data_IF_873910695593
#
_entry.id   IF_873910695593
#
_cell.length_a   1.000
_cell.length_b   1.000
_cell.length_c   1.000
_cell.angle_alpha   90.00
_cell.angle_beta   90.00
_cell.angle_gamma   90.00
#
_symmetry.space_group_name_H-M   'P 1'
#
loop_
_entity.id
_entity.type
_entity.pdbx_description
1 polymer ?
#
# COMPACT_ATOMS: atom_id res chain seq x y z
N UNK A 1 20.69 15.15 24.47
CA UNK A 1 21.93 15.86 24.38
C UNK A 1 21.89 14.33 22.94
N UNK A 2 22.51 15.04 21.75
CA UNK A 2 22.90 13.83 20.62
C UNK A 2 23.85 14.31 19.83
N UNK A 3 24.81 14.11 20.60
CA UNK A 3 26.19 13.73 19.37
C UNK A 3 26.21 13.07 18.20
N UNK A 4 25.40 13.61 17.17
CA UNK A 4 25.54 12.67 15.96
C UNK A 4 27.54 12.20 15.64
N UNK A 5 27.73 11.02 15.71
CA UNK A 5 29.15 10.90 14.72
C UNK A 5 28.94 10.81 13.29
N UNK A 6 29.69 11.38 12.31
CA UNK A 6 29.77 11.17 11.06
C UNK A 6 29.67 9.96 10.65
N UNK A 7 28.57 9.25 10.35
CA UNK A 7 28.77 8.07 9.72
C UNK A 7 28.94 8.57 8.28
N UNK A 8 30.32 8.48 7.50
CA UNK A 8 30.56 8.13 5.77
C UNK A 8 29.84 7.36 5.68
N UNK A 9 28.77 7.51 5.63
CA UNK A 9 27.81 6.71 4.15
C UNK A 9 28.33 7.22 2.95
N UNK A 10 29.22 6.25 2.51
CA UNK A 10 29.89 6.00 0.83
C UNK A 10 28.18 5.78 0.11
N UNK A 11 27.74 6.92 -0.39
CA UNK A 11 26.63 7.27 -1.48
C UNK A 11 27.00 8.53 -2.16
N UNK A 12 27.73 7.84 -3.51
CA UNK A 12 28.26 8.83 -4.14
C UNK A 12 27.28 9.89 -4.90
N UNK A 13 26.56 10.70 -4.85
CA UNK A 13 25.60 11.76 -5.46
C UNK A 13 26.03 13.06 -4.74
N UNK A 14 27.88 13.38 -5.42
CA UNK A 14 28.28 14.58 -4.85
C UNK A 14 27.37 16.16 -5.47
N UNK A 15 26.29 16.60 -4.62
CA UNK A 15 25.96 17.77 -5.45
C UNK A 15 26.61 19.02 -5.78
N UNK A 16 26.80 19.12 -6.75
CA UNK A 16 27.71 20.34 -7.06
C UNK A 16 27.32 21.50 -7.88
N UNK A 17 27.39 22.78 -7.37
CA UNK A 17 26.82 24.16 -8.21
C UNK A 17 27.87 24.73 -8.42
N UNK A 18 28.56 24.57 -10.21
CA UNK A 18 29.48 25.69 -11.11
C UNK A 18 30.58 24.73 -10.15
N UNK A 19 31.76 25.51 -9.60
CA UNK A 19 32.90 25.11 -8.68
C UNK A 19 32.81 24.44 -7.44
N UNK A 20 31.96 25.20 -6.89
CA UNK A 20 31.31 24.59 -4.96
C UNK A 20 30.84 23.42 -5.10
N UNK A 21 31.93 21.92 -4.62
CA UNK A 21 30.93 20.84 -4.20
C UNK A 21 30.64 21.31 -2.90
N UNK A 22 29.31 20.54 -2.62
CA UNK A 22 28.83 20.38 -1.19
C UNK A 22 28.91 19.15 -0.67
N UNK A 23 29.43 19.36 0.47
CA UNK A 23 29.10 17.93 1.40
C UNK A 23 28.45 17.63 2.37
N UNK A 24 26.82 17.67 1.92
CA UNK A 24 25.65 17.24 1.95
C UNK A 24 25.73 17.15 3.50
N UNK A 25 25.10 17.57 4.73
CA UNK A 25 25.31 16.87 6.02
C UNK A 25 23.37 16.12 5.61
N UNK A 26 23.69 14.34 6.18
CA UNK A 26 22.04 14.00 6.18
C UNK A 26 21.70 13.89 7.74
N UNK A 27 20.55 14.64 7.79
CA UNK A 27 19.77 14.94 8.87
C UNK A 27 18.38 14.77 9.31
N UNK A 28 17.76 14.15 9.71
CA UNK A 28 16.74 13.47 9.97
C UNK A 28 16.10 12.78 8.44
N UNK A 29 17.27 12.03 7.97
CA UNK A 29 17.17 11.50 6.76
C UNK A 29 16.64 12.39 5.33
N UNK A 30 17.25 14.04 5.54
CA UNK A 30 16.78 14.53 4.56
C UNK A 30 18.36 15.64 4.31
N UNK A 31 18.70 16.09 2.60
CA UNK A 31 19.76 16.48 2.37
C UNK A 31 20.15 18.17 3.47
N UNK A 32 20.94 18.15 3.87
CA UNK A 32 21.18 19.64 4.65
C UNK A 32 22.65 20.11 3.89
N UNK A 33 22.81 21.55 3.92
CA UNK A 33 23.67 22.29 3.06
C UNK A 33 23.93 23.16 4.60
N UNK A 34 25.69 23.28 4.73
CA UNK A 34 26.07 24.41 5.73
C UNK A 34 26.02 25.60 5.40
N UNK A 35 25.81 26.57 6.06
CA UNK A 35 26.32 28.27 5.56
C UNK A 35 26.90 28.30 5.11
N UNK A 36 28.46 28.20 5.36
CA UNK A 36 29.72 28.16 4.61
C UNK A 36 29.74 27.61 3.67
N UNK A 37 29.07 26.73 2.81
CA UNK A 37 29.12 26.49 1.91
C UNK A 37 28.19 27.31 0.65
N UNK A 38 26.76 27.60 1.16
CA UNK A 38 26.06 28.34 0.78
C UNK A 38 26.32 29.49 0.46
N UNK A 39 27.03 30.14 1.00
CA UNK A 39 28.00 31.11 0.93
C UNK A 39 29.23 31.32 -0.26
N UNK A 40 30.13 29.95 -0.33
CA UNK A 40 30.67 30.09 -1.04
C UNK A 40 29.93 29.75 -2.44
N UNK A 41 29.15 29.10 -2.73
CA UNK A 41 27.74 28.73 -3.83
C UNK A 41 27.09 29.93 -4.29
N UNK A 42 26.95 30.79 -3.49
CA UNK A 42 26.45 32.27 -3.79
C UNK A 42 27.04 33.42 -4.49
N UNK A 43 28.41 33.01 -4.28
CA UNK A 43 30.07 34.14 -4.39
C UNK A 43 29.94 35.00 -3.23
N UNK A 44 29.06 34.87 -2.07
CA UNK A 44 29.72 35.58 -1.17
C UNK A 44 31.16 35.64 -1.09
N UNK A 45 31.86 37.19 -0.56
CA UNK A 45 32.97 37.39 0.02
C UNK A 45 33.34 36.90 1.18
N UNK A 46 32.35 36.81 1.97
CA UNK A 46 32.04 36.37 3.43
C UNK A 46 31.55 35.38 4.05
N UNK A 47 32.14 34.49 4.89
CA UNK A 47 31.49 33.22 5.11
C UNK A 47 30.18 33.33 6.39
N UNK A 48 30.13 34.20 6.73
CA UNK A 48 28.63 34.76 7.12
C UNK A 48 27.70 35.03 6.92
N UNK A 49 28.14 35.69 5.80
CA UNK A 49 27.01 36.47 5.04
C UNK A 49 25.63 35.70 5.08
N UNK A 50 25.47 34.40 4.20
CA UNK A 50 24.43 33.26 4.48
C UNK A 50 23.98 33.45 6.10
N UNK A 51 24.17 33.51 7.24
CA UNK A 51 23.87 33.71 8.58
C UNK A 51 22.83 34.40 8.88
N UNK A 52 23.65 36.21 8.17
CA UNK A 52 23.59 37.63 7.80
C UNK A 52 22.05 37.64 7.25
N UNK A 53 21.56 36.68 6.23
CA UNK A 53 20.75 36.80 5.60
C UNK A 53 19.52 36.05 6.58
N UNK A 54 19.58 35.26 6.94
CA UNK A 54 19.20 34.63 7.67
C UNK A 54 18.69 35.24 8.53
N UNK A 55 19.18 35.78 9.74
CA UNK A 55 19.30 36.50 10.91
C UNK A 55 18.00 37.85 10.66
N UNK A 56 18.21 38.64 9.69
CA UNK A 56 16.77 39.66 9.03
C UNK A 56 16.01 39.16 8.66
N UNK A 57 15.84 37.85 8.32
CA UNK A 57 14.56 37.20 7.47
C UNK A 57 14.17 36.17 8.68
N UNK A 58 14.57 35.62 9.74
CA UNK A 58 14.25 34.78 10.40
C UNK A 58 12.92 34.12 10.61
N UNK A 59 12.40 34.94 10.67
CA UNK A 59 10.65 34.69 10.73
C UNK A 59 10.15 33.93 9.28
N UNK A 60 10.92 34.10 8.11
CA UNK A 60 10.29 32.84 7.18
C UNK A 60 10.97 31.68 7.50
N UNK A 61 11.84 31.42 8.62
CA UNK A 61 12.19 30.33 8.12
C UNK A 61 11.51 29.18 9.53
N UNK A 62 11.28 28.18 9.40
CA UNK A 62 10.57 26.63 10.29
C UNK A 62 11.77 26.49 10.94
N UNK A 63 11.54 25.49 11.55
CA UNK A 63 12.70 24.33 12.28
C UNK A 63 13.17 23.29 11.43
N UNK A 64 12.12 23.18 10.59
CA UNK A 64 12.44 22.10 9.74
C UNK A 64 13.37 22.64 8.28
N UNK A 65 13.31 23.85 7.98
CA UNK A 65 14.41 24.93 7.32
C UNK A 65 15.89 24.95 7.79
N UNK A 66 15.97 25.36 9.05
CA UNK A 66 17.61 25.61 9.41
C UNK A 66 17.45 25.21 11.30
N UNK A 67 18.85 24.61 11.30
CA UNK A 67 19.22 24.20 12.56
C UNK A 67 20.67 24.43 13.25
N UNK A 68 21.29 24.35 14.28
CA UNK A 68 22.26 25.09 14.55
C UNK A 68 23.14 23.32 14.87
N UNK A 69 23.75 22.67 14.40
CA UNK A 69 25.05 21.19 15.07
C UNK A 69 25.70 21.49 15.15
N UNK A 70 26.21 20.78 15.88
CA UNK A 70 27.68 21.07 16.96
C UNK A 70 28.60 19.81 15.79
N UNK A 71 29.08 20.40 14.99
CA UNK A 71 30.14 19.92 14.46
C UNK A 71 32.10 19.67 14.76
N UNK A 72 32.31 18.55 14.76
CA UNK A 72 33.69 18.07 14.90
C UNK A 72 34.75 18.61 13.88
N UNK A 73 35.40 19.95 14.21
CA UNK A 73 36.39 19.97 13.09
C UNK A 73 37.67 19.18 13.33
N UNK A 74 38.29 19.33 14.26
CA UNK A 74 39.61 18.66 14.82
C UNK A 74 39.78 18.73 16.06
N UNK A 75 40.21 17.11 16.77
CA UNK A 75 40.42 17.22 18.20
C UNK A 75 39.16 17.49 18.98
N UNK A 76 39.17 17.78 20.10
CA UNK A 76 37.98 17.77 20.99
C UNK A 76 37.57 19.37 20.45
N UNK A 77 38.12 20.33 19.20
CA UNK A 77 37.32 21.19 18.96
C UNK A 77 36.01 21.21 18.22
N UNK A 78 35.13 21.82 19.16
CA UNK A 78 33.03 21.71 18.59
C UNK A 78 32.95 22.94 17.67
N UNK A 79 32.58 22.82 16.20
CA UNK A 79 32.29 24.33 16.14
C UNK A 79 30.80 24.25 15.78
N UNK A 80 29.91 25.23 16.18
CA UNK A 80 28.57 25.81 15.91
C UNK A 80 28.25 25.73 14.89
N UNK A 81 27.82 24.77 13.68
CA UNK A 81 27.34 25.16 12.58
C UNK A 81 25.99 25.36 11.88
N UNK A 82 25.78 26.57 11.48
CA UNK A 82 23.87 26.22 10.90
C UNK A 82 23.86 25.38 9.72
N UNK A 83 23.45 24.79 9.68
CA UNK A 83 22.79 23.87 8.47
C UNK A 83 20.96 24.50 7.77
N UNK A 84 20.81 24.16 6.66
CA UNK A 84 19.44 24.84 5.92
C UNK A 84 19.20 22.98 5.41
N UNK A 85 18.19 23.03 5.29
CA UNK A 85 17.29 21.85 4.23
C UNK A 85 17.70 22.63 2.62
N UNK A 86 17.48 21.67 1.81
CA UNK A 86 17.18 22.06 0.60
C UNK A 86 15.92 23.71 0.12
N UNK A 87 14.92 23.12 1.18
CA UNK A 87 13.90 24.54 0.89
C UNK A 87 14.59 25.57 1.86
N UNK A 88 15.27 25.52 2.24
CA UNK A 88 15.87 26.43 3.62
C UNK A 88 16.90 27.37 2.42
N UNK A 89 17.90 26.41 2.05
CA UNK A 89 18.83 27.33 0.83
C UNK A 89 18.09 27.84 -0.33
N UNK A 90 17.30 27.15 -0.43
CA UNK A 90 15.90 28.05 -1.64
C UNK A 90 15.61 29.70 -1.83
N UNK A 91 15.20 28.74 -0.28
CA UNK A 91 14.73 30.48 0.60
C UNK A 91 15.50 31.51 0.54
N UNK A 92 16.99 31.14 1.55
CA UNK A 92 18.33 32.16 1.47
C UNK A 92 18.81 32.76 0.05
N UNK A 93 18.48 31.95 -0.96
CA UNK A 93 18.82 31.89 -2.34
C UNK A 93 17.75 33.40 -3.06
N UNK A 94 16.31 33.39 -2.32
CA UNK A 94 15.40 34.15 -2.42
C UNK A 94 15.94 35.42 -2.07
N UNK A 95 16.48 35.61 -0.82
CA UNK A 95 17.33 36.96 -0.41
C UNK A 95 18.37 37.37 -0.83
N UNK A 96 19.16 36.47 -1.48
CA UNK A 96 20.46 36.60 -1.85
C UNK A 96 20.48 37.72 -3.19
N UNK A 97 21.17 38.56 -2.93
CA UNK A 97 21.04 39.92 -3.92
C UNK A 97 22.48 39.61 -5.27
N UNK A 98 23.17 38.49 -5.49
CA UNK A 98 24.19 38.07 -6.33
C UNK A 98 23.43 37.60 -7.58
N UNK A 99 24.21 38.14 -8.41
CA UNK A 99 24.13 37.83 -9.91
C UNK A 99 23.71 35.91 -9.78
N UNK A 100 24.03 35.02 -9.73
CA UNK A 100 24.41 33.80 -9.33
C UNK A 100 23.25 32.85 -8.60
N UNK A 101 22.24 33.96 -7.72
CA UNK A 101 21.24 33.47 -6.86
C UNK A 101 20.30 32.89 -7.86
N UNK A 102 20.17 33.59 -9.02
CA UNK A 102 19.26 33.23 -10.06
C UNK A 102 19.17 31.68 -10.49
N UNK A 103 20.25 31.28 -10.59
CA UNK A 103 20.79 30.35 -11.48
C UNK A 103 20.78 29.28 -10.13
N UNK A 104 21.10 29.48 -9.12
CA UNK A 104 21.36 28.71 -7.58
C UNK A 104 19.31 27.99 -7.06
N UNK A 105 18.72 29.00 -7.53
CA UNK A 105 17.68 28.80 -6.82
C UNK A 105 16.86 27.35 -8.12
N UNK A 106 17.18 28.05 -9.12
CA UNK A 106 16.04 26.72 -10.42
C UNK A 106 17.12 25.26 -10.25
N UNK A 107 18.45 25.44 -9.50
CA UNK A 107 19.77 24.07 -9.15
C UNK A 107 18.94 23.41 -7.95
N UNK A 108 18.48 24.34 -7.30
CA UNK A 108 18.04 23.64 -5.63
C UNK A 108 16.88 22.93 -6.00
N UNK A 109 15.51 23.68 -6.73
CA UNK A 109 14.95 23.12 -7.40
C UNK A 109 14.57 21.64 -8.07
N UNK A 110 15.66 21.67 -8.47
CA UNK A 110 16.14 20.67 -9.59
C UNK A 110 16.39 19.35 -8.58
N UNK A 111 17.01 19.62 -8.06
CA UNK A 111 17.55 18.69 -6.60
C UNK A 111 16.03 18.27 -5.60
N UNK A 112 15.41 19.51 -5.14
CA UNK A 112 13.92 19.06 -4.79
C UNK A 112 13.38 18.14 -5.80
N UNK A 113 13.29 18.38 -6.53
CA UNK A 113 11.84 17.22 -7.89
C UNK A 113 12.66 15.77 -7.90
N UNK A 114 13.97 16.04 -7.79
CA UNK A 114 14.62 14.55 -8.03
C UNK A 114 14.28 13.78 -6.50
N UNK A 115 14.88 14.23 -5.61
CA UNK A 115 14.45 14.06 -4.08
C UNK A 115 12.64 13.36 -4.18
N UNK A 116 11.95 14.24 -4.32
CA UNK A 116 10.42 13.83 -4.38
C UNK A 116 10.11 12.77 -5.98
N UNK A 117 10.88 12.97 -7.00
CA UNK A 117 11.03 11.60 -7.64
C UNK A 117 11.66 10.21 -7.50
N UNK A 118 12.89 10.49 -6.36
CA UNK A 118 13.42 9.32 -5.74
C UNK A 118 12.54 8.59 -4.25
N UNK A 119 11.70 9.56 -3.96
CA UNK A 119 10.88 9.17 -2.94
C UNK A 119 9.64 8.10 -3.70
N UNK A 120 9.19 9.08 -4.78
CA UNK A 120 7.79 8.07 -5.55
C UNK A 120 8.50 6.97 -5.86
N UNK A 121 9.38 6.33 -6.23
CA UNK A 121 9.77 5.33 -7.15
C UNK A 121 10.17 4.17 -6.16
N UNK A 122 11.09 4.89 -4.66
CA UNK A 122 11.56 4.10 -3.58
C UNK A 122 10.30 3.63 -3.05
N UNK A 123 8.95 4.17 -3.16
CA UNK A 123 7.64 3.90 -2.69
C UNK A 123 7.17 2.49 -3.11
N UNK A 124 7.17 2.23 -4.53
CA UNK A 124 6.36 1.28 -5.33
C UNK A 124 6.83 0.10 -5.09
N UNK A 125 5.79 -0.45 -4.19
CA UNK A 125 6.13 -1.97 -4.51
C UNK A 125 6.45 -2.67 -5.45
N UNK A 126 7.54 -3.98 -5.47
CA UNK A 126 7.36 -4.67 -6.34
C UNK A 126 6.16 -6.01 -6.97
N UNK A 127 6.04 -6.53 -8.12
CA UNK A 127 5.08 -7.22 -8.45
C UNK A 127 5.48 -8.86 -7.17
N UNK A 128 6.53 -9.10 -7.09
CA UNK A 128 6.61 -10.17 -5.93
C UNK A 128 5.87 -9.69 -4.31
N UNK A 129 6.59 -8.85 -4.12
CA UNK A 129 6.29 -7.88 -3.01
C UNK A 129 4.41 -7.93 -2.65
N UNK A 130 3.96 -7.99 -3.91
CA UNK A 130 2.23 -7.79 -4.06
C UNK A 130 1.80 -9.62 -3.83
N UNK A 131 2.34 -10.25 -4.31
CA UNK A 131 1.82 -11.25 -4.38
C UNK A 131 0.76 -12.01 -2.65
N UNK A 132 1.26 -11.98 -1.60
CA UNK A 132 0.20 -12.08 -0.65
C UNK A 132 -0.75 -11.17 -0.42
N UNK A 133 -0.66 -9.68 -1.33
CA UNK A 133 -1.80 -9.11 -0.85
C UNK A 133 -3.12 -9.63 -2.62
N UNK A 134 -1.79 -10.28 -3.07
CA UNK A 134 -3.53 -11.32 -4.60
C UNK A 134 -4.03 -12.14 -3.32
N UNK A 135 -2.88 -12.82 -2.87
CA UNK A 135 -3.97 -14.38 -2.33
C UNK A 135 -4.98 -13.72 -1.44
N UNK A 136 -4.50 -12.67 -0.79
CA UNK A 136 -5.34 -12.11 0.39
C UNK A 136 -6.88 -11.66 -0.45
N UNK A 137 -6.62 -11.22 -1.82
CA UNK A 137 -7.94 -10.74 -2.37
C UNK A 137 -8.27 -12.61 -2.85
N UNK A 138 -7.62 -12.97 -3.44
CA UNK A 138 -8.29 -14.30 -4.15
C UNK A 138 -9.12 -14.55 -2.89
N UNK A 139 -8.42 -15.03 -1.71
CA UNK A 139 -9.46 -15.48 -0.03
C UNK A 139 -10.87 -14.67 -0.10
N UNK A 140 -10.38 -13.16 -0.12
CA UNK A 140 -11.71 -12.04 0.08
C UNK A 140 -12.94 -13.01 -1.20
N UNK A 141 -12.30 -12.73 -2.46
CA UNK A 141 -13.46 -12.94 -3.67
C UNK A 141 -13.97 -14.68 -3.21
N UNK A 142 -13.43 -15.45 -2.81
CA UNK A 142 -13.60 -16.85 -2.31
C UNK A 142 -14.67 -16.90 -1.07
N UNK A 143 -14.67 -16.14 -0.37
CA UNK A 143 -15.13 -16.23 1.51
C UNK A 143 -16.74 -15.27 0.67
N UNK A 144 -16.82 -14.14 0.27
CA UNK A 144 -17.27 -13.35 0.23
C UNK A 144 -18.62 -12.88 -1.17
N UNK A 145 -17.98 -14.15 -2.04
CA UNK A 145 -18.65 -13.94 -3.66
C UNK A 145 -18.65 -12.98 -3.98
N UNK A 146 -17.84 -11.76 -3.70
CA UNK A 146 -17.51 -10.49 -4.87
C UNK A 146 -16.40 -10.74 -5.80
N UNK A 147 -16.85 -9.57 -6.68
CA UNK A 147 -15.93 -9.94 -7.79
C UNK A 147 -14.46 -8.92 -7.52
N UNK A 148 -13.45 -10.10 -8.39
CA UNK A 148 -12.45 -9.31 -8.39
C UNK A 148 -12.17 -7.76 -8.64
N UNK A 149 -12.77 -7.24 -9.20
CA UNK A 149 -12.53 -5.77 -9.43
C UNK A 149 -13.17 -5.10 -8.51
N UNK A 150 -14.34 -5.64 -7.82
CA UNK A 150 -14.76 -4.94 -6.37
C UNK A 150 -13.87 -4.96 -5.67
N UNK A 151 -13.41 -6.18 -5.00
CA UNK A 151 -12.01 -6.36 -4.00
C UNK A 151 -10.94 -5.70 -4.11
N UNK A 152 -10.61 -5.58 -5.35
CA UNK A 152 -9.52 -4.61 -5.34
C UNK A 152 -9.79 -2.98 -5.39
N UNK A 153 -11.48 -2.54 -5.66
CA UNK A 153 -11.57 -1.56 -5.44
C UNK A 153 -12.03 -0.50 -4.02
N UNK A 154 -12.21 -1.80 -2.96
CA UNK A 154 -12.02 -1.80 -1.31
C UNK A 154 -10.66 -1.31 -0.88
N UNK A 155 -9.42 -2.52 -1.39
CA UNK A 155 -8.26 -1.54 -1.20
C UNK A 155 -7.86 -0.02 -2.07
N UNK A 156 -8.66 0.52 -3.26
CA UNK A 156 -8.28 1.64 -3.81
C UNK A 156 -8.48 2.73 -2.98
N UNK A 157 -10.17 2.76 -2.49
CA UNK A 157 -10.72 3.25 -1.71
C UNK A 157 -10.08 3.28 -0.54
N UNK A 158 -9.38 2.63 0.10
CA UNK A 158 -9.20 2.45 1.89
C UNK A 158 -7.78 2.80 1.64
N UNK A 159 -6.61 3.20 0.71
CA UNK A 159 -5.90 3.33 0.65
C UNK A 159 -5.65 4.62 0.02
N UNK A 160 -6.66 5.30 -1.01
CA UNK A 160 -6.73 5.87 -1.44
C UNK A 160 -5.77 6.22 -2.83
N UNK A 161 -5.62 5.29 -3.92
CA UNK A 161 -4.71 4.63 -4.83
C UNK A 161 -5.76 4.14 -5.77
N UNK A 162 -4.78 4.60 -7.31
CA UNK A 162 -5.86 4.07 -8.46
C UNK A 162 -5.47 2.33 -8.71
N UNK A 163 -4.47 1.76 -8.48
CA UNK A 163 -4.02 0.96 -8.88
C UNK A 163 -3.05 -0.07 -6.90
N UNK A 164 -3.03 -0.93 -6.91
CA UNK A 164 -2.50 -1.72 -5.70
C UNK A 164 -0.99 -1.43 -6.33
N UNK A 165 -0.51 -1.12 -7.22
CA UNK A 165 1.37 -1.05 -7.74
C UNK A 165 1.68 0.42 -7.44
N UNK A 166 0.62 1.48 -6.68
CA UNK A 166 0.86 2.69 -5.91
C UNK A 166 0.88 2.60 -4.33
N UNK A 167 0.71 1.32 -4.33
CA UNK A 167 0.76 0.75 -2.62
C UNK A 167 2.20 1.11 -2.47
N UNK A 168 2.52 1.80 -1.25
CA UNK A 168 3.89 1.64 -0.52
C UNK A 168 4.25 0.81 0.32
N UNK A 169 5.94 0.07 0.32
CA UNK A 169 6.04 -0.48 1.27
C UNK A 169 5.93 -0.72 2.72
N UNK A 170 5.26 0.57 3.28
CA UNK A 170 4.56 0.57 4.53
C UNK A 170 3.30 -0.16 4.54
N UNK A 171 2.16 0.64 3.68
CA UNK A 171 0.68 0.06 3.45
C UNK A 171 0.46 -1.20 2.73
N UNK A 172 1.71 -2.05 2.43
CA UNK A 172 1.32 -3.03 1.77
C UNK A 172 1.00 -4.04 2.76
N UNK A 173 1.91 -3.80 3.92
CA UNK A 173 1.19 -5.04 5.21
C UNK A 173 0.08 -4.82 5.49
N UNK A 174 -0.05 -3.39 5.92
CA UNK A 174 -1.68 -2.77 5.90
C UNK A 174 -2.84 -3.10 5.39
N UNK A 175 -2.49 -2.95 3.71
CA UNK A 175 -3.70 -3.37 2.76
C UNK A 175 -4.22 -4.80 2.98
N UNK A 176 -2.60 -6.24 3.31
CA UNK A 176 -3.07 -7.29 3.18
C UNK A 176 -3.90 -7.76 4.57
N UNK A 177 -3.32 -6.97 6.15
CA UNK A 177 -4.34 -7.12 6.88
C UNK A 177 -5.65 -6.52 6.80
N UNK A 178 -6.12 -5.54 6.07
CA UNK A 178 -7.36 -5.04 5.84
C UNK A 178 -8.38 -5.82 4.79
N UNK A 179 -7.86 -6.65 4.26
CA UNK A 179 -8.50 -7.63 3.03
C UNK A 179 -8.54 -8.75 3.91
N UNK A 180 -7.44 -9.31 4.89
CA UNK A 180 -7.98 -10.60 5.68
C UNK A 180 -8.86 -10.16 6.56
N UNK A 181 -9.43 -9.43 7.08
CA UNK A 181 -9.58 -8.54 8.36
C UNK A 181 -11.14 -8.67 7.32
N UNK A 182 -11.18 -7.95 6.66
CA UNK A 182 -12.78 -8.03 5.80
C UNK A 182 -13.10 -9.32 5.19
N UNK A 183 -12.53 -10.49 4.74
CA UNK A 183 -12.83 -11.99 5.06
C UNK A 183 -12.77 -12.58 5.78
N UNK A 184 -12.14 -12.10 7.21
CA UNK A 184 -12.82 -12.89 8.03
C UNK A 184 -13.85 -12.09 9.28
N UNK A 185 -14.38 -10.99 8.67
CA UNK A 185 -15.33 -10.06 9.29
C UNK A 185 -16.88 -10.45 8.62
N UNK A 186 -16.86 -11.19 7.93
CA UNK A 186 -17.94 -11.34 7.46
C UNK A 186 -17.99 -13.56 7.81
N UNK A 187 -18.43 -13.03 9.35
CA UNK A 187 -19.32 -14.55 9.68
C UNK A 187 -19.02 -14.12 11.63
N UNK A 188 -20.19 -13.09 11.87
CA UNK A 188 -20.96 -13.28 12.35
C UNK A 188 -22.56 -13.68 12.04
N UNK A 189 -22.59 -14.93 11.41
CA UNK A 189 -23.80 -15.67 11.11
C UNK A 189 -24.33 -15.15 12.58
N UNK A 190 -25.66 -14.01 12.62
CA UNK A 190 -26.24 -13.93 13.89
C UNK A 190 -27.16 -15.51 14.01
N UNK A 191 -27.23 -15.92 14.81
CA UNK A 191 -28.31 -16.80 15.03
C UNK A 191 -29.38 -16.05 14.69
N UNK A 192 -29.77 -16.35 13.01
CA UNK A 192 -31.21 -16.77 12.52
C UNK A 192 -31.48 -17.81 13.62
N UNK A 193 -32.60 -16.71 14.74
CA UNK A 193 -33.21 -17.73 15.70
C UNK A 193 -33.89 -18.71 14.48
N UNK A 194 -32.94 -19.79 14.69
CA UNK A 194 -33.43 -21.31 14.14
C UNK A 194 -34.99 -21.38 14.41
N UNK A 195 -36.05 -21.63 13.95
CA UNK A 195 -37.24 -21.67 14.11
C UNK A 195 -37.07 -22.60 15.22
N UNK A 196 -37.65 -22.42 16.86
CA UNK A 196 -37.74 -23.47 17.50
C UNK A 196 -38.22 -24.48 17.17
N UNK A 197 -37.12 -25.42 16.82
CA UNK A 197 -37.76 -26.97 16.26
C UNK A 197 -38.76 -27.71 17.80
N UNK A 198 -40.11 -27.58 17.84
CA UNK A 198 -40.81 -28.54 18.95
C UNK A 198 -41.11 -29.93 18.54
N UNK A 199 -40.66 -30.72 19.46
CA UNK A 199 -41.01 -32.34 18.82
C UNK A 199 -40.21 -33.12 18.16
N UNK A 200 -38.54 -32.60 18.19
CA UNK A 200 -37.34 -33.18 18.19
C UNK A 200 -36.50 -33.39 19.37
N UNK A 201 -36.80 -33.51 20.35
CA UNK A 201 -36.50 -33.87 21.45
C UNK A 201 -36.03 -34.81 21.95
N UNK A 202 -35.06 -34.91 21.74
CA UNK A 202 -34.17 -36.73 21.92
C UNK A 202 -33.29 -36.90 20.93
N UNK A 203 -33.70 -36.80 19.12
CA UNK A 203 -33.11 -37.02 18.55
C UNK A 203 -31.02 -36.82 18.26
N UNK A 204 -30.57 -37.43 17.96
CA UNK A 204 -29.08 -37.06 17.78
C UNK A 204 -28.48 -37.51 16.54
N UNK A 205 -28.04 -37.08 15.52
CA UNK A 205 -28.10 -37.31 14.12
C UNK A 205 -27.92 -35.98 13.62
N UNK A 206 -28.15 -36.00 12.13
CA UNK A 206 -28.19 -34.86 11.02
C UNK A 206 -29.69 -35.16 10.54
N UNK A 207 -30.34 -34.27 10.49
CA UNK A 207 -31.71 -34.33 9.52
C UNK A 207 -31.54 -33.30 8.39
N UNK A 208 -31.86 -33.67 7.10
CA UNK A 208 -32.42 -32.65 6.54
C UNK A 208 -33.96 -32.14 6.54
N UNK A 209 -33.89 -30.99 6.57
CA UNK A 209 -35.59 -30.48 6.68
C UNK A 209 -35.67 -29.50 5.54
N UNK A 210 -36.97 -29.03 4.84
CA UNK A 210 -37.75 -28.28 4.26
C UNK A 210 -38.76 -27.48 5.15
N UNK A 211 -38.49 -26.19 4.97
CA UNK A 211 -39.67 -25.00 5.91
C UNK A 211 -40.22 -24.11 4.57
N UNK A 212 -41.59 -24.11 5.01
CA UNK A 212 -42.49 -23.26 4.08
C UNK A 212 -42.95 -22.75 5.06
N UNK A 213 -42.91 -21.21 5.37
CA UNK A 213 -43.51 -20.22 6.24
C UNK A 213 -43.23 -20.40 7.78
N UNK A 214 -42.39 -21.18 8.06
CA UNK A 214 -42.04 -21.19 9.58
C UNK A 214 -42.41 -23.09 9.80
N UNK A 215 -42.89 -23.39 9.16
CA UNK A 215 -43.56 -24.55 9.56
C UNK A 215 -42.62 -25.80 8.64
N UNK A 216 -42.51 -27.02 9.30
CA UNK A 216 -41.89 -28.36 8.79
C UNK A 216 -42.65 -28.70 7.80
N UNK A 217 -42.22 -28.56 6.66
CA UNK A 217 -42.94 -29.66 4.99
C UNK A 217 -42.40 -30.30 4.89
N UNK A 218 -41.08 -31.20 5.41
CA UNK A 218 -40.16 -32.22 5.40
C UNK A 218 -39.63 -32.03 6.25
N UNK A 219 -38.83 -33.51 6.66
CA UNK A 219 -37.84 -34.02 7.51
C UNK A 219 -37.72 -35.27 7.09
N UNK A 220 -36.13 -35.58 7.21
CA UNK A 220 -35.65 -37.05 6.82
C UNK A 220 -34.33 -36.82 7.56
N UNK A 221 -33.73 -38.12 8.08
CA UNK A 221 -32.68 -38.52 8.65
C UNK A 221 -31.02 -38.97 8.23
N UNK A 222 -30.16 -38.26 8.14
CA UNK A 222 -29.38 -38.57 7.12
C UNK A 222 -28.62 -39.62 7.60
N UNK A 223 -28.16 -40.76 7.02
CA UNK A 223 -27.31 -41.47 7.36
C UNK A 223 -25.73 -40.78 7.16
N UNK A 224 -24.50 -41.61 7.33
CA UNK A 224 -23.36 -41.55 7.12
C UNK A 224 -22.60 -41.46 5.75
N UNK A 225 -23.92 -42.23 4.99
CA UNK A 225 -23.33 -42.72 3.05
C UNK A 225 -24.40 -40.66 2.72
N UNK A 226 -24.82 -40.02 3.43
CA UNK A 226 -25.61 -38.95 2.72
C UNK A 226 -24.43 -37.84 2.56
N UNK A 227 -24.32 -37.02 1.43
CA UNK A 227 -23.42 -35.89 1.25
C UNK A 227 -24.95 -35.13 0.85
N UNK A 228 -24.15 -33.56 1.49
CA UNK A 228 -25.41 -32.41 1.76
C UNK A 228 -24.08 -31.66 1.15
N UNK A 229 -24.53 -30.89 -0.16
CA UNK A 229 -23.93 -29.55 -0.85
C UNK A 229 -24.89 -29.03 -1.01
N UNK A 230 -24.43 -27.73 -1.57
CA UNK A 230 -24.92 -27.34 -2.34
C UNK A 230 -25.21 -27.47 -3.91
N UNK A 231 -26.69 -26.67 -4.87
CA UNK A 231 -26.62 -26.85 -6.45
C UNK A 231 -25.04 -26.63 -6.77
N UNK A 232 -24.61 -25.46 -6.26
CA UNK A 232 -23.56 -25.25 -6.96
C UNK A 232 -22.67 -26.13 -6.74
N UNK A 233 -21.74 -26.74 -5.81
CA UNK A 233 -20.91 -27.38 -5.16
C UNK A 233 -21.11 -29.01 -5.76
N UNK A 234 -22.55 -29.13 -6.18
CA UNK A 234 -22.96 -30.00 -6.76
C UNK A 234 -22.85 -30.61 -8.68
N UNK A 235 -22.97 -29.01 -8.76
CA UNK A 235 -22.45 -28.94 -10.11
C UNK A 235 -21.56 -28.47 -10.94
N UNK A 236 -20.20 -28.33 -9.81
CA UNK A 236 -18.95 -28.49 -10.12
C UNK A 236 -18.26 -29.81 -9.91
N UNK A 237 -18.50 -30.45 -8.69
CA UNK A 237 -18.50 -32.05 -8.27
C UNK A 237 -18.64 -33.08 -9.99
N UNK A 238 -20.09 -32.62 -10.13
CA UNK A 238 -20.37 -33.10 -11.65
C UNK A 238 -19.21 -32.96 -12.76
N UNK A 239 -19.54 -32.18 -12.90
CA UNK A 239 -18.83 -31.12 -14.17
C UNK A 239 -17.15 -31.79 -13.61
N UNK A 240 -16.57 -32.08 -12.73
CA UNK A 240 -15.41 -32.44 -12.69
C UNK A 240 -14.82 -33.81 -13.02
N UNK A 241 -16.82 -34.34 -12.46
CA UNK A 241 -16.66 -36.40 -12.73
C UNK A 241 -16.88 -36.59 -14.47
N UNK A 242 -17.32 -35.27 -14.96
CA UNK A 242 -17.16 -35.78 -16.71
C UNK A 242 -18.47 -35.63 -16.91
N UNK A 243 -19.65 -35.90 -15.72
CA UNK A 243 -21.18 -35.41 -15.91
C UNK A 243 -21.52 -34.55 -16.28
N UNK A 244 -22.45 -34.00 -17.26
CA UNK A 244 -23.08 -33.00 -17.77
C UNK A 244 -24.57 -33.17 -17.14
N UNK A 245 -24.69 -32.05 -16.68
CA UNK A 245 -26.04 -31.68 -15.70
C UNK A 245 -26.90 -31.03 -16.93
N UNK A 246 -28.17 -31.55 -17.53
CA UNK A 246 -28.84 -30.50 -18.16
C UNK A 246 -30.46 -30.74 -17.88
N UNK A 247 -30.95 -29.56 -17.82
CA UNK A 247 -32.63 -29.47 -17.69
C UNK A 247 -33.30 -30.50 -18.74
N UNK A 248 -34.29 -31.18 -18.07
CA UNK A 248 -34.84 -31.99 -18.52
C UNK A 248 -35.75 -31.83 -19.50
N UNK A 249 -36.03 -30.73 -19.89
CA UNK A 249 -36.52 -29.70 -21.23
C UNK A 249 -35.75 -30.06 -22.19
N UNK A 250 -34.04 -29.34 -22.09
CA UNK A 250 -33.12 -29.27 -22.87
C UNK A 250 -32.81 -31.18 -23.44
N UNK A 251 -33.06 -32.16 -22.21
CA UNK A 251 -32.64 -32.86 -23.06
C UNK A 251 -33.41 -33.79 -23.72
N UNK A 252 -34.58 -33.89 -23.85
CA UNK A 252 -35.69 -34.32 -24.80
C UNK A 252 -35.71 -34.06 -26.12
N UNK A 253 -34.96 -33.26 -26.72
CA UNK A 253 -35.07 -33.13 -28.10
C UNK A 253 -33.45 -33.71 -28.66
N UNK A 254 -32.34 -33.83 -27.23
CA UNK A 254 -31.10 -34.66 -27.69
C UNK A 254 -31.38 -35.99 -27.57
N UNK A 255 -32.41 -36.62 -26.92
CA UNK A 255 -32.62 -38.23 -26.89
C UNK A 255 -33.39 -37.99 -27.98
N UNK A 256 -34.10 -37.62 -28.31
CA UNK A 256 -35.03 -37.74 -30.05
C UNK A 256 -33.75 -38.20 -30.66
N UNK A 257 -32.95 -36.75 -30.74
CA UNK A 257 -32.37 -36.94 -32.14
C UNK A 257 -30.84 -38.29 -31.69
N UNK A 258 -30.62 -39.18 -30.63
CA UNK A 258 -30.26 -40.20 -30.38
C UNK A 258 -30.55 -41.29 -30.64
N UNK A 259 -32.24 -41.47 -30.42
CA UNK A 259 -32.66 -42.41 -31.11
C UNK A 259 -32.94 -42.69 -32.11
N UNK A 260 -33.23 -41.60 -33.42
CA UNK A 260 -33.47 -41.66 -34.81
C UNK A 260 -31.75 -41.77 -35.18
N UNK A 261 -30.99 -41.89 -34.68
CA UNK A 261 -29.75 -42.22 -35.20
C UNK A 261 -29.54 -43.92 -35.09
N UNK A 262 -30.17 -44.50 -34.11
CA UNK A 262 -30.40 -45.75 -33.71
C UNK A 262 -30.71 -46.87 -34.67
N UNK A 263 -31.51 -45.64 -35.89
CA UNK A 263 -32.07 -46.64 -36.81
C UNK A 263 -31.38 -46.20 -38.46
N UNK A 264 -30.72 -45.52 -38.10
CA UNK A 264 -29.77 -45.20 -39.51
C UNK A 264 -28.64 -46.02 -39.26
N UNK A 265 -28.38 -46.52 -38.32
CA UNK A 265 -27.30 -47.50 -38.51
C UNK A 265 -26.85 -49.60 -38.41
#
# INVERSE_FOLDING_TARGET
MSSIAISETHNTNQLTFRSTVFNPVSHANKIWFTAVELARALEYKKSDAVTQIYERNSDEFTSAMTETLKMRVSGNYQKTVRVFSLRGAHLIAIFSKTSVAKEFRKWVLDILDREVEKESVATKTTVQQRNPLKNAVNLLVSKKGIMYPEAYSLVHQRFNVEHIDELTADQLPQAIEYVHKMAMEGEYLGKEELPILRGYSGFSGKLLMELENGEVVYSSALTPNHHVATINDFMEIAQRAGYLLIHKEDMQPMMKALESYKFNA
#
